data_IF_255432936098
#
_entry.id   IF_255432936098
#
_cell.length_a   1.000
_cell.length_b   1.000
_cell.length_c   1.000
_cell.angle_alpha   90.00
_cell.angle_beta   90.00
_cell.angle_gamma   90.00
#
_symmetry.space_group_name_H-M   'P 1'
#
loop_
_entity.id
_entity.type
_entity.pdbx_description
1 polymer ?
#
# COMPACT_ATOMS: atom_id res chain seq x y z
N UNK A 1 -25.58 1.07 -7.15
CA UNK A 1 -25.07 1.52 -5.40
C UNK A 1 -24.06 2.41 -5.79
N UNK A 2 -24.06 3.53 -4.82
CA UNK A 2 -22.64 4.82 -5.27
C UNK A 2 -21.96 4.43 -3.92
N UNK A 3 -20.59 4.64 -4.15
CA UNK A 3 -19.19 4.18 -3.37
C UNK A 3 -19.89 3.90 -1.37
N UNK A 4 -19.86 5.56 -1.76
CA UNK A 4 -20.74 5.43 -0.03
C UNK A 4 -21.68 5.11 0.45
N UNK A 5 -22.62 4.32 -0.55
CA UNK A 5 -23.42 3.45 -0.45
C UNK A 5 -23.03 2.00 -0.36
N UNK A 6 -22.40 1.49 -1.05
CA UNK A 6 -21.49 0.36 -0.80
C UNK A 6 -20.39 0.53 0.36
N UNK A 7 -20.15 1.21 0.71
CA UNK A 7 -19.16 1.05 1.91
C UNK A 7 -20.11 0.84 3.23
N UNK A 8 -21.16 1.84 3.18
CA UNK A 8 -21.87 1.87 4.24
C UNK A 8 -22.56 0.32 4.68
N UNK A 9 -22.62 -0.22 3.23
CA UNK A 9 -23.39 -1.79 3.79
C UNK A 9 -22.91 -2.74 3.73
N UNK A 10 -21.30 -2.88 4.18
CA UNK A 10 -20.73 -3.41 4.97
C UNK A 10 -20.61 -4.00 6.16
N UNK A 11 -20.77 -5.03 6.84
CA UNK A 11 -20.54 -5.97 8.00
C UNK A 11 -19.49 -4.96 8.48
N UNK A 12 -19.20 -4.91 10.49
CA UNK A 12 -18.18 -4.35 10.71
C UNK A 12 -16.89 -5.30 10.59
N UNK A 13 -17.04 -7.11 10.10
CA UNK A 13 -15.83 -7.37 9.89
C UNK A 13 -15.63 -7.15 8.94
N UNK A 14 -16.17 -6.88 7.71
CA UNK A 14 -15.45 -6.71 6.41
C UNK A 14 -15.01 -5.37 6.16
N UNK A 15 -15.41 -4.02 6.83
CA UNK A 15 -14.19 -3.12 7.40
C UNK A 15 -13.15 -3.76 7.85
N UNK A 16 -13.27 -4.36 9.21
CA UNK A 16 -11.66 -4.90 9.56
C UNK A 16 -10.90 -5.67 8.39
N UNK A 17 -11.43 -6.00 7.78
CA UNK A 17 -10.52 -6.93 7.23
C UNK A 17 -9.67 -5.72 5.82
N UNK A 18 -10.91 -5.11 5.40
CA UNK A 18 -10.28 -3.48 4.50
C UNK A 18 -9.21 -3.22 4.87
N UNK A 19 -9.93 -2.65 6.47
CA UNK A 19 -8.59 -1.89 7.18
C UNK A 19 -7.34 -2.71 7.11
N UNK A 20 -7.15 -4.38 7.71
CA UNK A 20 -6.41 -4.64 8.13
C UNK A 20 -5.49 -5.08 6.79
N UNK A 21 -5.79 -5.26 5.20
CA UNK A 21 -5.94 -5.02 3.88
C UNK A 21 -4.63 -3.79 3.79
N UNK A 22 -5.66 -2.79 4.11
CA UNK A 22 -5.21 -1.07 3.89
C UNK A 22 -3.82 -1.03 4.88
N UNK A 23 -4.00 -1.36 6.26
CA UNK A 23 -2.70 -1.60 6.75
C UNK A 23 -1.45 -2.32 6.01
N UNK A 24 -1.45 -3.46 5.73
CA UNK A 24 -0.42 -4.48 5.24
C UNK A 24 0.24 -3.84 3.89
N UNK A 25 -1.02 -3.11 2.88
CA UNK A 25 -0.60 -2.27 1.85
C UNK A 25 0.61 -0.95 2.18
N UNK A 26 -0.72 -0.73 3.29
CA UNK A 26 1.06 0.95 3.68
C UNK A 26 2.03 0.36 4.53
N UNK A 27 2.48 -0.64 5.13
CA UNK A 27 3.41 -1.46 5.29
C UNK A 27 4.35 -1.82 4.04
N UNK A 28 3.66 -2.83 3.32
CA UNK A 28 4.37 -2.64 1.55
C UNK A 28 4.96 -1.50 1.24
N UNK A 29 4.23 -0.63 1.22
CA UNK A 29 4.25 1.07 0.53
C UNK A 29 5.22 1.47 1.15
N UNK A 30 5.48 1.14 2.73
CA UNK A 30 6.87 2.13 3.50
C UNK A 30 8.18 1.31 2.89
N UNK A 31 7.96 0.03 2.91
CA UNK A 31 9.09 -0.82 2.43
C UNK A 31 9.49 -0.23 1.26
N UNK A 32 8.58 0.05 0.03
CA UNK A 32 9.50 -0.01 -0.93
C UNK A 32 9.73 1.76 -1.43
N UNK A 33 9.10 2.36 -0.78
CA UNK A 33 9.98 3.70 -0.84
C UNK A 33 10.52 4.11 -0.50
N UNK A 34 11.09 3.28 0.77
CA UNK A 34 12.50 3.23 1.81
C UNK A 34 13.34 2.74 0.83
N UNK A 35 13.28 1.79 0.24
CA UNK A 35 14.25 0.85 -0.49
C UNK A 35 14.65 1.55 -1.75
N UNK A 36 13.30 2.57 -2.30
CA UNK A 36 13.60 3.39 -4.07
C UNK A 36 14.44 4.46 -3.32
N UNK A 37 14.47 5.18 -1.95
CA UNK A 37 15.82 6.47 -1.33
C UNK A 37 16.90 5.43 -1.61
N UNK A 38 16.88 4.23 -0.88
CA UNK A 38 18.18 3.67 -0.78
C UNK A 38 19.03 3.46 -1.85
N UNK A 39 18.27 3.37 -2.80
CA UNK A 39 18.92 2.56 -4.15
C UNK A 39 18.92 3.71 -4.94
N UNK A 40 18.19 4.80 -4.42
CA UNK A 40 18.75 6.62 -5.22
C UNK A 40 20.07 6.75 -4.42
N UNK A 41 20.04 6.89 -2.95
CA UNK A 41 21.54 7.17 -2.65
C UNK A 41 22.46 6.21 -2.49
N UNK A 42 22.30 5.07 -2.93
CA UNK A 42 23.46 4.54 -3.67
C UNK A 42 24.12 4.66 -4.91
N UNK A 43 23.05 4.90 -5.61
CA UNK A 43 23.84 5.46 -7.27
C UNK A 43 24.08 6.68 -7.14
N UNK A 44 23.72 7.65 -6.28
CA UNK A 44 24.25 8.90 -6.32
C UNK A 44 25.82 9.23 -5.37
N UNK A 45 26.47 7.69 -4.88
CA UNK A 45 27.42 7.11 -3.77
C UNK A 45 27.41 8.00 -2.62
N UNK A 46 25.99 8.58 -2.11
CA UNK A 46 25.89 9.71 -0.86
C UNK A 46 26.44 10.33 -0.96
N UNK A 47 26.57 11.31 -1.98
CA UNK A 47 27.23 12.34 -2.60
C UNK A 47 26.28 13.36 -1.59
N UNK A 48 26.93 14.85 -1.59
CA UNK A 48 26.56 15.74 -0.11
C UNK A 48 26.02 16.89 -1.16
N UNK A 49 25.65 16.67 -2.02
CA UNK A 49 24.55 17.39 -3.24
C UNK A 49 23.85 17.03 -3.67
N UNK A 50 23.10 15.34 -3.13
CA UNK A 50 21.86 14.39 -3.62
C UNK A 50 20.83 14.92 -2.66
N UNK A 51 20.12 14.76 -3.59
CA UNK A 51 18.58 15.39 -3.05
C UNK A 51 17.94 14.51 -1.76
N UNK A 52 17.66 14.85 -0.93
CA UNK A 52 17.28 13.94 0.41
C UNK A 52 15.75 13.66 0.20
N UNK A 53 15.44 12.44 -0.72
CA UNK A 53 13.71 12.11 -0.23
C UNK A 53 13.59 11.75 0.70
N UNK A 54 11.81 12.38 0.98
CA UNK A 54 11.18 12.38 2.31
C UNK A 54 10.25 11.11 2.12
N UNK A 55 9.98 9.91 2.68
CA UNK A 55 8.53 9.86 2.05
C UNK A 55 7.11 10.65 2.92
N UNK A 56 6.65 10.82 2.34
CA UNK A 56 5.54 12.36 2.12
C UNK A 56 4.39 10.91 2.37
N UNK A 57 3.23 11.86 3.03
CA UNK A 57 1.69 10.94 3.43
C UNK A 57 1.22 10.84 2.47
N UNK A 58 1.33 11.52 1.52
CA UNK A 58 0.40 11.23 0.06
C UNK A 58 1.34 10.10 -0.41
N UNK A 59 2.41 10.25 -0.91
CA UNK A 59 3.24 9.17 -1.63
C UNK A 59 2.91 7.70 -0.69
N UNK A 60 3.13 7.89 0.49
CA UNK A 60 2.83 6.16 1.16
C UNK A 60 1.27 5.68 1.40
N UNK A 61 0.40 7.49 1.10
CA UNK A 61 -1.16 6.47 0.95
C UNK A 61 -1.08 6.04 0.18
N UNK A 62 -0.81 6.77 -1.32
CA UNK A 62 -1.31 6.15 -2.77
C UNK A 62 -0.77 5.05 -3.31
N UNK A 63 0.75 4.66 -2.84
CA UNK A 63 1.04 3.45 -2.68
C UNK A 63 0.98 2.38 -2.07
N UNK A 64 0.44 2.80 -1.00
CA UNK A 64 -0.29 2.21 -0.19
C UNK A 64 -1.67 1.52 -0.49
N UNK A 65 -2.40 2.19 -1.19
CA UNK A 65 -3.69 2.25 -1.80
C UNK A 65 -3.44 1.62 -3.15
N UNK A 66 -2.30 1.22 -4.03
CA UNK A 66 -2.41 0.55 -5.05
C UNK A 66 -1.82 -1.13 -4.60
N UNK A 67 -0.60 -0.89 -3.47
CA UNK A 67 -0.59 -2.55 -2.73
C UNK A 67 -1.66 -3.11 -2.23
N UNK A 68 -2.43 -2.14 -1.53
CA UNK A 68 -3.95 -3.00 -1.26
C UNK A 68 -4.91 -3.52 -2.07
N UNK A 69 -5.29 -2.79 -3.07
CA UNK A 69 -5.85 -3.43 -4.52
C UNK A 69 -5.09 -4.41 -5.38
N UNK A 70 -3.83 -4.82 -5.10
CA UNK A 70 -2.95 -5.72 -5.00
C UNK A 70 -3.19 -7.06 -4.18
N UNK A 71 -3.16 -6.82 -3.49
CA UNK A 71 -3.28 -7.76 -2.14
C UNK A 71 -4.51 -8.20 -2.15
N UNK A 72 -5.83 -7.52 -2.05
CA UNK A 72 -6.80 -7.89 -2.53
C UNK A 72 -7.05 -8.72 -3.70
N UNK A 73 -6.64 -8.86 -4.79
CA UNK A 73 -6.91 -9.21 -6.27
C UNK A 73 -6.08 -11.11 -6.00
N UNK A 74 -5.11 -10.93 -5.27
CA UNK A 74 -4.26 -12.21 -4.72
C UNK A 74 -5.04 -12.70 -3.93
N UNK A 75 -5.33 -12.66 -2.36
CA UNK A 75 -6.28 -13.13 -1.66
C UNK A 75 -7.68 -13.44 -2.21
N UNK A 76 -8.33 -12.85 -2.92
CA UNK A 76 -9.29 -13.27 -3.83
C UNK A 76 -8.72 -14.44 -4.38
N UNK A 77 -8.34 -14.37 -5.42
CA UNK A 77 -7.62 -15.47 -6.19
C UNK A 77 -7.39 -16.33 -5.75
N UNK A 78 -6.74 -16.84 -4.49
CA UNK A 78 -6.02 -17.38 -3.50
C UNK A 78 -7.58 -18.48 -2.77
N UNK A 79 -8.28 -17.99 -2.59
CA UNK A 79 -9.44 -18.24 -1.90
C UNK A 79 -10.38 -18.59 -3.36
N UNK A 80 -10.81 -17.94 -4.06
CA UNK A 80 -11.53 -18.65 -5.27
C UNK A 80 -10.93 -19.93 -5.76
N UNK A 81 -9.55 -20.47 -5.26
CA UNK A 81 -8.77 -21.79 -5.89
C UNK A 81 -9.15 -22.60 -4.52
N UNK A 82 -9.87 -22.08 -3.46
CA UNK A 82 -9.60 -23.36 -2.49
C UNK A 82 -11.34 -23.48 -2.59
N UNK A 83 -11.82 -24.87 -3.20
CA UNK A 83 -13.11 -25.35 -3.16
C UNK A 83 -13.73 -25.38 -1.88
#
# INVERSE_FOLDING_TARGET
MTLGQWLNSLSAIDHGILLTIFLVGIYFSKATLDGLIEFYDKKKKFSKFRIQFRVTPAALISIGFIYSLILYQILSAMFSFIP
#
